data_IF_912042675326
#
_entry.id   IF_912042675326
#
_cell.length_a   1.000
_cell.length_b   1.000
_cell.length_c   1.000
_cell.angle_alpha   90.00
_cell.angle_beta   90.00
_cell.angle_gamma   90.00
#
_symmetry.space_group_name_H-M   'P 1'
#
loop_
_entity.id
_entity.type
_entity.pdbx_description
1 polymer ?
#
# COMPACT_ATOMS: atom_id res chain seq x y z
N UNK A 1 3.87 7.32 25.69
CA UNK A 1 2.93 5.99 25.70
C UNK A 1 2.96 5.35 23.90
N UNK A 2 3.47 3.96 23.73
CA UNK A 2 3.57 3.91 22.35
C UNK A 2 1.67 3.55 22.21
N UNK A 3 1.25 3.88 20.58
CA UNK A 3 0.05 4.12 20.37
C UNK A 3 -0.13 2.63 19.97
N UNK A 4 -1.26 1.85 20.16
CA UNK A 4 -1.94 0.81 20.17
C UNK A 4 -2.38 0.99 18.38
N UNK A 5 -2.40 2.15 17.93
CA UNK A 5 -2.96 2.32 17.09
C UNK A 5 -1.92 2.22 15.82
N UNK A 6 -2.22 1.89 14.12
CA UNK A 6 -1.47 1.71 13.42
C UNK A 6 -1.88 3.11 12.70
N UNK A 7 -0.74 3.75 12.32
CA UNK A 7 -0.55 4.76 11.00
C UNK A 7 -0.72 4.30 9.70
N UNK A 8 -1.75 4.29 9.22
CA UNK A 8 -2.03 3.86 7.80
C UNK A 8 -1.54 4.19 6.86
N UNK A 9 -1.08 5.54 6.63
CA UNK A 9 -0.60 6.69 5.83
C UNK A 9 1.16 6.54 5.58
N UNK A 10 1.75 5.76 6.75
CA UNK A 10 2.62 5.53 6.30
C UNK A 10 3.07 4.00 5.44
N UNK A 11 2.25 3.29 5.53
CA UNK A 11 2.00 1.91 4.90
C UNK A 11 1.88 2.24 3.00
N UNK A 12 2.38 1.42 2.41
CA UNK A 12 2.56 1.40 1.18
C UNK A 12 1.83 0.63 0.13
N UNK A 13 1.42 1.08 -1.14
CA UNK A 13 0.19 0.39 -1.52
C UNK A 13 0.55 -1.34 -2.21
N UNK A 14 1.94 -1.35 -2.38
CA UNK A 14 2.25 -2.57 -2.41
C UNK A 14 2.38 -3.90 -1.09
N UNK A 15 2.80 -2.88 0.27
CA UNK A 15 2.71 -3.48 1.35
C UNK A 15 0.97 -4.16 1.04
N UNK A 16 0.04 -3.01 1.55
CA UNK A 16 -1.08 -2.96 1.27
C UNK A 16 -1.82 -4.46 0.59
N UNK A 17 -1.27 -4.28 -0.51
CA UNK A 17 -1.67 -5.12 -1.51
C UNK A 17 -1.09 -6.79 -1.33
N UNK A 18 -0.26 -6.71 -0.42
CA UNK A 18 0.87 -7.92 -0.46
C UNK A 18 -0.40 -8.50 0.90
N UNK A 19 -1.19 -7.64 2.28
CA UNK A 19 -1.54 -7.98 2.68
C UNK A 19 -2.55 -8.51 2.30
N UNK A 20 -3.81 -7.92 1.47
CA UNK A 20 -4.89 -8.34 0.81
C UNK A 20 -4.78 -9.67 0.36
N UNK A 21 -3.74 -10.37 -0.29
CA UNK A 21 -3.14 -11.55 -0.98
C UNK A 21 -3.13 -12.67 -0.46
N UNK A 22 -2.68 -12.31 0.76
CA UNK A 22 -2.33 -13.28 2.04
C UNK A 22 -3.27 -13.17 2.96
N UNK A 23 -4.73 -12.80 2.48
CA UNK A 23 -5.74 -12.46 3.73
C UNK A 23 -6.51 -13.71 3.22
N UNK A 24 -7.01 -15.16 4.19
CA UNK A 24 -7.39 -16.28 3.45
C UNK A 24 -8.75 -15.59 2.97
N UNK A 25 -8.98 -16.66 1.61
CA UNK A 25 -10.17 -16.01 0.73
C UNK A 25 -11.77 -16.76 0.81
N UNK A 26 -11.46 -17.50 1.73
CA UNK A 26 -12.96 -18.01 2.59
C UNK A 26 -13.41 -18.01 3.90
N UNK A 27 -12.77 -16.47 4.58
CA UNK A 27 -12.86 -16.44 6.09
C UNK A 27 -12.58 -14.38 5.79
N UNK A 28 -13.06 -14.08 4.81
CA UNK A 28 -12.82 -12.27 5.04
C UNK A 28 -13.76 -11.67 5.72
N UNK A 29 -15.04 -12.43 6.46
CA UNK A 29 -15.65 -11.32 7.63
C UNK A 29 -15.52 -11.78 8.96
N UNK A 30 -14.18 -13.02 9.36
CA UNK A 30 -13.80 -13.23 11.01
C UNK A 30 -12.56 -12.88 10.77
N UNK A 31 -11.64 -13.07 9.52
CA UNK A 31 -10.42 -12.60 9.95
C UNK A 31 -10.20 -11.71 10.69
N UNK A 32 -9.19 -11.34 11.26
CA UNK A 32 -8.32 -9.76 12.00
C UNK A 32 -6.86 -10.23 10.86
N UNK A 33 -6.03 -8.93 10.94
CA UNK A 33 -5.34 -8.45 11.55
C UNK A 33 -4.50 -7.94 12.55
N UNK A 34 -3.32 -8.12 12.73
CA UNK A 34 -2.52 -7.00 13.70
C UNK A 34 -0.95 -6.90 13.46
N UNK A 35 -0.60 -5.81 13.97
CA UNK A 35 0.72 -5.38 13.62
C UNK A 35 1.59 -5.65 14.59
N UNK A 36 3.28 -5.86 14.33
CA UNK A 36 3.68 -5.63 15.44
C UNK A 36 4.54 -4.68 15.48
N UNK A 37 4.66 -3.83 16.64
CA UNK A 37 4.85 -3.03 17.31
C UNK A 37 6.28 -2.30 17.52
N UNK A 38 7.08 -3.37 17.41
CA UNK A 38 8.56 -2.92 17.75
C UNK A 38 9.75 -3.93 16.58
N UNK A 39 10.66 -3.81 16.44
CA UNK A 39 11.44 -4.03 14.81
C UNK A 39 12.14 -2.70 14.51
N UNK A 40 12.74 -3.19 13.27
CA UNK A 40 13.33 -2.01 12.95
C UNK A 40 13.09 -2.83 11.32
N UNK A 41 12.96 -0.95 10.32
CA UNK A 41 12.45 -1.42 8.70
C UNK A 41 11.27 -1.06 8.66
N UNK A 42 11.10 -0.77 7.04
CA UNK A 42 9.98 0.22 6.39
C UNK A 42 8.71 -0.04 6.99
N UNK A 43 8.43 -1.46 6.48
CA UNK A 43 7.13 -1.80 7.42
C UNK A 43 6.58 -3.00 8.34
N UNK A 44 5.89 -2.58 9.07
CA UNK A 44 5.20 -3.78 10.20
C UNK A 44 5.37 -5.52 9.45
N UNK A 45 5.93 -5.99 10.52
CA UNK A 45 5.67 -7.45 10.71
C UNK A 45 4.47 -7.55 10.75
N UNK A 46 3.12 -8.61 10.59
CA UNK A 46 1.92 -8.68 10.46
C UNK A 46 1.59 -10.24 10.85
N UNK A 47 0.57 -10.18 11.37
CA UNK A 47 -0.13 -11.43 11.54
C UNK A 47 -1.77 -11.36 11.33
N UNK A 48 -2.07 -12.87 11.05
CA UNK A 48 -3.68 -12.81 10.19
C UNK A 48 -4.01 -13.97 10.97
N UNK A 49 -5.27 -13.52 11.80
CA UNK A 49 -5.93 -14.59 12.27
C UNK A 49 -6.56 -14.56 12.37
N UNK A 50 -7.29 -16.05 11.61
CA UNK A 50 -8.52 -16.53 10.79
C UNK A 50 -9.79 -16.59 11.84
N UNK A 51 -10.84 -16.50 11.42
CA UNK A 51 -11.74 -16.74 12.47
C UNK A 51 -11.32 -18.19 12.97
N UNK A 52 -11.16 -19.25 12.45
CA UNK A 52 -11.74 -21.06 12.62
C UNK A 52 -9.97 -21.42 12.40
N UNK A 53 -8.81 -20.76 12.19
CA UNK A 53 -7.81 -21.29 12.15
C UNK A 53 -6.56 -20.66 12.97
N UNK A 54 -5.55 -21.50 13.15
CA UNK A 54 -4.35 -20.62 13.48
C UNK A 54 -4.14 -19.51 13.02
N UNK A 55 -3.65 -18.10 14.15
CA UNK A 55 -2.70 -17.36 13.41
C UNK A 55 -1.41 -17.47 12.50
N UNK A 56 -1.36 -16.93 11.35
CA UNK A 56 -0.32 -17.71 10.52
C UNK A 56 0.49 -15.42 10.18
N UNK A 57 1.98 -15.33 10.73
CA UNK A 57 2.66 -14.58 10.79
C UNK A 57 3.39 -14.46 9.47
N UNK A 58 3.67 -13.08 9.15
CA UNK A 58 4.04 -12.82 8.08
C UNK A 58 5.57 -11.73 8.10
N UNK A 59 6.70 -11.55 7.75
CA UNK A 59 7.38 -10.54 7.55
C UNK A 59 7.08 -9.26 6.98
N UNK A 60 7.30 -8.07 7.36
CA UNK A 60 7.07 -7.27 6.54
C UNK A 60 8.45 -7.06 5.78
N UNK A 61 7.86 -6.13 4.99
CA UNK A 61 9.19 -5.98 4.04
C UNK A 61 10.30 -5.06 4.44
N UNK A 62 11.80 -5.99 4.48
CA UNK A 62 12.66 -5.30 5.05
C UNK A 62 12.25 -4.91 6.29
N UNK A 63 11.52 -5.69 7.06
CA UNK A 63 11.47 -5.69 8.47
C UNK A 63 11.96 -6.77 9.27
N UNK A 64 13.12 -6.63 10.30
CA UNK A 64 13.71 -7.53 10.97
C UNK A 64 13.15 -7.01 12.61
N UNK A 65 12.77 -8.45 13.27
CA UNK A 65 12.23 -8.66 14.37
C UNK A 65 13.47 -7.57 15.74
N UNK A 66 12.74 -6.87 16.47
CA UNK A 66 13.82 -6.90 17.80
C UNK A 66 14.33 -8.35 17.99
N UNK A 67 15.97 -8.08 18.13
CA UNK A 67 16.60 -9.22 18.77
C UNK A 67 16.13 -9.39 20.63
N UNK A 68 15.41 -8.68 20.95
CA UNK A 68 15.28 -8.61 22.68
C UNK A 68 13.62 -8.75 23.13
N UNK A 69 12.86 -8.91 21.54
CA UNK A 69 11.69 -9.31 21.90
C UNK A 69 11.59 -9.94 20.43
N UNK A 70 11.60 -11.96 20.49
CA UNK A 70 11.59 -11.93 19.22
C UNK A 70 9.95 -12.62 19.32
N UNK A 71 9.53 -12.47 18.47
CA UNK A 71 7.84 -13.10 18.02
C UNK A 71 6.49 -12.36 18.46
N UNK A 72 5.57 -12.50 18.02
CA UNK A 72 4.05 -11.75 17.77
C UNK A 72 3.84 -12.01 19.29
N UNK A 73 3.82 -11.97 20.59
CA UNK A 73 3.89 -11.21 21.82
C UNK A 73 2.47 -10.71 21.70
N UNK A 74 1.66 -10.52 22.46
CA UNK A 74 0.11 -10.50 22.40
C UNK A 74 0.75 -8.38 23.28
N UNK A 75 1.60 -8.10 23.96
CA UNK A 75 2.51 -7.10 24.10
C UNK A 75 3.47 -6.58 22.89
N UNK A 76 3.29 -6.97 21.79
CA UNK A 76 4.06 -6.47 20.56
C UNK A 76 2.89 -6.19 19.53
N UNK A 77 1.64 -6.28 19.78
CA UNK A 77 0.95 -6.15 18.51
C UNK A 77 0.11 -4.96 18.74
N UNK A 78 -0.51 -4.45 17.90
CA UNK A 78 -1.75 -3.62 17.47
C UNK A 78 -3.10 -4.10 18.14
N UNK A 79 -4.23 -2.46 17.87
CA UNK A 79 -5.31 -3.65 17.59
C UNK A 79 -5.35 -4.43 16.80
N UNK A 80 -6.58 -5.04 16.34
CA UNK A 80 -7.12 -5.98 15.43
C UNK A 80 -8.07 -5.27 14.81
N UNK A 81 -7.42 -5.19 13.14
CA UNK A 81 -8.19 -4.68 12.04
C UNK A 81 -9.01 -5.97 10.98
N UNK A 82 -9.95 -5.49 11.13
CA UNK A 82 -10.87 -6.42 9.86
C UNK A 82 -10.48 -6.17 8.18
N UNK A 83 -11.23 -7.39 7.35
CA UNK A 83 -10.69 -6.75 5.83
C UNK A 83 -11.01 -6.29 5.15
N UNK A 84 -12.15 -5.10 6.05
CA UNK A 84 -13.00 -4.48 5.15
C UNK A 84 -11.90 -2.85 5.35
N UNK A 85 -11.40 -2.74 7.00
CA UNK A 85 -10.69 -1.10 6.98
C UNK A 85 -9.33 -1.64 6.41
N UNK A 86 -8.90 -3.01 6.41
CA UNK A 86 -7.30 -2.84 5.04
C UNK A 86 -7.82 -2.73 3.60
N UNK A 87 -9.06 -3.13 3.24
CA UNK A 87 -9.55 -2.89 1.73
C UNK A 87 -9.64 -1.27 1.42
N UNK A 88 -10.14 -1.03 2.39
CA UNK A 88 -10.33 1.01 2.35
C UNK A 88 -9.41 1.47 2.43
N UNK A 89 -8.40 0.89 2.90
CA UNK A 89 -7.06 1.83 3.48
C UNK A 89 -6.40 1.18 1.86
N UNK A 90 -6.65 0.36 1.68
CA UNK A 90 -5.93 -0.26 0.40
C UNK A 90 -6.43 0.41 -0.94
N UNK A 91 -8.13 0.66 -1.16
CA UNK A 91 -8.63 2.01 -1.66
C UNK A 91 -8.31 3.10 -1.68
N UNK A 92 -7.67 3.91 -0.86
CA UNK A 92 -7.53 4.85 -0.60
C UNK A 92 -6.20 5.32 -0.94
N UNK A 93 -5.21 3.76 -0.73
CA UNK A 93 -3.59 4.16 -1.23
C UNK A 93 -3.30 4.19 -2.72
N UNK A 94 -4.38 3.87 -2.86
CA UNK A 94 -4.72 3.22 -4.24
C UNK A 94 -4.94 4.99 -5.26
N UNK A 95 -5.44 5.95 -4.26
CA UNK A 95 -5.84 7.36 -4.49
C UNK A 95 -4.58 8.24 -3.67
N UNK A 96 -3.85 7.78 -3.69
CA UNK A 96 -2.85 8.24 -2.93
C UNK A 96 -2.13 9.12 -4.30
N UNK A 97 -1.54 10.23 -4.18
CA UNK A 97 -0.24 10.83 -5.04
C UNK A 97 0.95 10.38 -5.11
N UNK A 98 1.03 9.81 -4.31
CA UNK A 98 2.55 8.53 -4.12
C UNK A 98 2.32 7.28 -4.78
N UNK A 99 1.09 6.93 -4.54
CA UNK A 99 1.67 5.51 -5.63
C UNK A 99 1.14 5.79 -6.87
N UNK A 100 0.38 6.84 -7.40
CA UNK A 100 0.67 7.91 -8.88
C UNK A 100 1.83 8.16 -9.31
N UNK A 101 2.30 8.60 -8.12
CA UNK A 101 3.70 9.32 -8.55
C UNK A 101 4.89 8.20 -9.04
N UNK A 102 4.28 6.91 -8.51
CA UNK A 102 5.35 5.54 -8.36
C UNK A 102 5.20 5.03 -9.19
N UNK A 103 3.24 4.91 -9.70
CA UNK A 103 3.08 4.04 -10.78
C UNK A 103 3.49 5.14 -12.03
N UNK A 104 3.26 6.54 -12.29
CA UNK A 104 3.67 6.77 -13.65
C UNK A 104 5.23 7.01 -13.51
N UNK A 105 6.36 6.68 -12.17
CA UNK A 105 7.56 6.86 -12.39
C UNK A 105 8.32 5.17 -12.92
N UNK A 106 6.91 4.02 -12.38
CA UNK A 106 7.20 2.47 -13.02
C UNK A 106 7.12 2.43 -14.34
N UNK A 107 6.18 3.07 -15.14
CA UNK A 107 5.53 3.25 -15.96
C UNK A 107 7.03 3.65 -17.20
N UNK A 108 7.61 4.90 -17.09
CA UNK A 108 8.29 5.58 -17.74
C UNK A 108 9.82 4.88 -17.61
N UNK A 109 10.20 3.60 -16.15
CA UNK A 109 11.25 2.68 -16.25
C UNK A 109 11.02 1.67 -17.26
N UNK A 110 9.94 1.73 -17.46
CA UNK A 110 9.41 0.44 -18.40
C UNK A 110 8.95 0.79 -20.14
N UNK A 111 8.59 2.15 -20.35
CA UNK A 111 8.28 2.39 -21.36
C UNK A 111 8.91 3.36 -21.83
N UNK A 112 10.43 3.86 -21.99
CA UNK A 112 11.25 5.01 -21.90
C UNK A 112 10.47 5.72 -23.07
N UNK A 113 10.25 5.37 -24.34
CA UNK A 113 10.14 5.99 -24.99
C UNK A 113 8.33 6.32 -26.19
N UNK A 114 7.58 5.60 -25.00
CA UNK A 114 6.25 5.47 -25.76
C UNK A 114 5.23 6.88 -25.18
N UNK A 115 5.77 7.59 -24.28
CA UNK A 115 4.84 8.99 -24.33
C UNK A 115 6.58 10.33 -23.73
N UNK A 116 6.38 10.95 -24.53
CA UNK A 116 7.29 12.72 -23.52
C UNK A 116 7.54 12.19 -22.41
N UNK A 117 8.18 12.97 -20.92
CA UNK A 117 8.14 12.90 -20.16
C UNK A 117 7.40 14.41 -19.72
N UNK A 118 6.40 13.95 -18.93
CA UNK A 118 5.48 15.48 -18.34
C UNK A 118 6.32 16.36 -17.67
N UNK A 119 5.99 17.44 -17.73
CA UNK A 119 6.57 18.41 -16.60
C UNK A 119 6.31 18.57 -15.24
N UNK A 120 6.61 19.05 -14.64
CA UNK A 120 6.08 19.14 -12.89
C UNK A 120 4.80 19.71 -12.96
N UNK A 121 3.79 20.63 -14.11
CA UNK A 121 2.71 20.99 -14.16
C UNK A 121 1.85 19.44 -14.65
N UNK A 122 2.52 19.22 -15.81
CA UNK A 122 1.52 18.51 -15.80
C UNK A 122 1.55 16.82 -15.32
N UNK A 123 2.35 16.88 -14.60
CA UNK A 123 2.49 15.67 -13.55
C UNK A 123 1.49 15.64 -12.64
N UNK A 124 0.84 17.14 -12.06
CA UNK A 124 0.33 16.95 -11.26
C UNK A 124 -1.26 16.53 -11.69
N UNK A 125 -1.31 16.70 -12.89
CA UNK A 125 -2.64 16.90 -13.51
C UNK A 125 -3.00 15.17 -13.83
N UNK A 126 -2.25 14.42 -14.23
CA UNK A 126 -1.96 13.30 -14.93
C UNK A 126 -1.90 12.70 -13.63
N UNK A 127 -1.34 12.93 -12.25
CA UNK A 127 -1.45 12.10 -10.52
C UNK A 127 -2.63 12.22 -10.70
N UNK A 128 -3.02 13.61 -10.25
CA UNK A 128 -4.96 13.85 -9.76
C UNK A 128 -5.92 13.14 -10.80
N UNK A 129 -5.58 12.58 -11.77
CA UNK A 129 -6.79 12.16 -13.05
C UNK A 129 -6.68 10.48 -12.20
N UNK A 130 -5.49 10.35 -12.21
CA UNK A 130 -4.72 8.88 -11.55
C UNK A 130 -5.83 8.88 -10.51
N UNK A 131 -5.45 9.50 -9.66
CA UNK A 131 -6.37 9.35 -8.33
C UNK A 131 -7.90 9.51 -7.99
N UNK A 132 -8.42 10.02 -9.46
CA UNK A 132 -9.80 9.79 -9.67
C UNK A 132 -10.10 9.09 -11.13
N UNK A 133 -9.36 7.97 -10.56
CA UNK A 133 -9.97 6.26 -11.12
C UNK A 133 -9.60 6.60 -12.56
N UNK A 134 -8.92 7.23 -13.67
CA UNK A 134 -8.53 7.59 -14.98
C UNK A 134 -7.36 6.00 -14.83
N UNK A 135 -7.22 5.81 -16.03
CA UNK A 135 -6.28 4.78 -15.88
C UNK A 135 -4.77 5.56 -16.65
N UNK A 136 -3.90 5.43 -16.25
CA UNK A 136 -2.45 6.33 -16.48
C UNK A 136 -2.46 6.25 -17.80
N UNK A 137 -2.42 5.44 -18.83
CA UNK A 137 -1.87 5.68 -20.64
C UNK A 137 -3.10 6.86 -20.73
N UNK A 138 -4.38 6.94 -20.71
CA UNK A 138 -5.62 7.95 -20.93
C UNK A 138 -5.31 9.14 -20.15
N UNK A 139 -4.84 8.98 -19.07
CA UNK A 139 -4.35 10.48 -18.16
C UNK A 139 -3.07 11.01 -18.90
N UNK A 140 -2.06 10.24 -19.72
CA UNK A 140 -0.90 10.85 -20.70
C UNK A 140 -1.22 11.42 -22.20
N UNK A 141 -2.34 10.50 -22.11
CA UNK A 141 -2.98 10.87 -23.79
C UNK A 141 -3.48 12.36 -23.45
N UNK A 142 -4.61 12.45 -22.50
CA UNK A 142 -5.04 13.36 -22.41
C UNK A 142 -4.70 14.57 -22.38
N UNK A 143 -3.03 14.87 -21.07
CA UNK A 143 -2.48 15.70 -20.63
C UNK A 143 -1.22 16.23 -21.95
N UNK A 144 -0.79 15.32 -22.57
CA UNK A 144 0.53 15.53 -23.53
C UNK A 144 -0.14 15.38 -24.89
N UNK A 145 -1.14 14.73 -25.44
CA UNK A 145 -2.15 15.58 -26.68
C UNK A 145 -2.04 17.10 -26.91
N UNK A 146 -2.86 17.80 -25.74
CA UNK A 146 -3.11 19.06 -25.51
C UNK A 146 -1.74 19.68 -25.68
N UNK A 147 -0.80 19.20 -25.84
CA UNK A 147 0.46 19.95 -25.31
C UNK A 147 1.35 20.34 -27.21
N UNK A 148 0.92 19.51 -28.03
CA UNK A 148 1.59 19.44 -29.41
C UNK A 148 0.98 20.76 -29.80
N UNK A 149 1.88 21.80 -30.34
CA UNK A 149 1.41 22.97 -31.46
C UNK A 149 1.29 22.90 -32.89
N UNK A 150 -0.28 23.35 -32.55
CA UNK A 150 -1.35 23.27 -34.19
C UNK A 150 -0.64 23.87 -34.58
#
# INVERSE_FOLDING_TARGET
MISEELDFSLLSLDFLFKLLKNWPAQDSEGATVRFGRLGTGKYPNYQINPAMDTPVTYRGMTHEPDEHIPEFHSGNLTNAYGYDRIKTEFDVALKSDFAALDHLAKFYKKNPSKYPKPDLSQRKIIVHKMMNGAPLEQSLKDVLASAAPS
#
